data_IF_983339545122
#
_entry.id   IF_983339545122
#
_cell.length_a   1.000
_cell.length_b   1.000
_cell.length_c   1.000
_cell.angle_alpha   90.00
_cell.angle_beta   90.00
_cell.angle_gamma   90.00
#
_symmetry.space_group_name_H-M   'P 1'
#
loop_
_entity.id
_entity.type
_entity.pdbx_description
1 polymer ?
#
# COMPACT_ATOMS: atom_id res chain seq x y z
N UNK A 1 -61.77 46.57 18.75
CA UNK A 1 -61.20 46.70 17.96
C UNK A 1 -59.66 45.62 17.99
N UNK A 2 -59.62 44.61 16.94
CA UNK A 2 -59.24 43.35 17.51
C UNK A 2 -58.04 43.07 16.19
N UNK A 3 -57.15 43.33 16.25
CA UNK A 3 -56.53 43.12 14.81
C UNK A 3 -55.79 41.71 14.81
N UNK A 4 -56.36 41.14 13.74
CA UNK A 4 -55.49 40.01 13.35
C UNK A 4 -54.30 40.15 12.83
N UNK A 5 -53.77 39.45 13.25
CA UNK A 5 -51.99 39.27 12.65
C UNK A 5 -52.05 37.87 12.12
N UNK A 6 -52.11 38.05 10.43
CA UNK A 6 -52.00 36.84 9.60
C UNK A 6 -50.06 36.45 9.68
N UNK A 7 -49.85 35.54 10.21
CA UNK A 7 -48.16 34.79 10.17
C UNK A 7 -48.50 34.08 8.69
N UNK A 8 -47.72 34.33 7.82
CA UNK A 8 -47.54 33.73 6.56
C UNK A 8 -46.49 32.73 6.82
N UNK A 9 -46.56 31.83 6.74
CA UNK A 9 -45.25 30.34 6.56
C UNK A 9 -44.86 30.19 5.71
N UNK A 10 -44.14 30.42 4.80
CA UNK A 10 -43.60 30.46 3.80
C UNK A 10 -43.00 29.23 3.88
N UNK A 11 -43.22 28.03 3.58
CA UNK A 11 -42.54 26.24 3.27
C UNK A 11 -41.92 26.49 2.14
N UNK A 12 -40.52 26.55 2.15
CA UNK A 12 -39.44 26.48 1.13
C UNK A 12 -39.19 24.92 1.14
N UNK A 13 -39.74 24.22 0.50
CA UNK A 13 -39.29 22.98 0.10
C UNK A 13 -38.27 22.95 -0.97
N UNK A 14 -37.39 23.14 -0.22
CA UNK A 14 -35.88 23.05 -0.72
C UNK A 14 -35.56 21.16 -1.74
N UNK A 15 -36.40 20.81 -2.77
CA UNK A 15 -35.59 19.73 -3.33
C UNK A 15 -34.62 19.57 -4.14
N UNK A 16 -33.68 19.09 -2.99
CA UNK A 16 -32.21 18.60 -3.05
C UNK A 16 -31.95 17.01 -4.12
N UNK A 17 -32.27 17.60 -5.48
CA UNK A 17 -32.49 15.90 -6.09
C UNK A 17 -30.68 15.96 -6.18
N UNK A 18 -30.21 15.48 -5.40
CA UNK A 18 -28.95 14.47 -5.46
C UNK A 18 -28.67 14.34 -6.98
N UNK A 19 -28.61 15.31 -7.77
CA UNK A 19 -27.61 14.16 -9.28
C UNK A 19 -26.43 13.63 -9.00
N UNK A 20 -26.16 12.05 -9.08
CA UNK A 20 -25.29 11.63 -8.72
C UNK A 20 -23.97 12.65 -9.46
N UNK A 21 -23.45 13.24 -8.29
CA UNK A 21 -21.97 13.86 -8.07
C UNK A 21 -21.11 13.31 -8.48
N UNK A 22 -20.70 13.46 -10.07
CA UNK A 22 -19.33 12.98 -10.74
C UNK A 22 -18.36 13.82 -10.00
N UNK A 23 -17.18 13.34 -9.21
CA UNK A 23 -16.13 13.87 -8.51
C UNK A 23 -16.49 15.35 -9.30
N UNK A 24 -15.99 16.60 -9.30
CA UNK A 24 -15.54 17.64 -9.85
C UNK A 24 -14.06 17.36 -9.45
N UNK A 25 -12.86 16.57 -10.69
CA UNK A 25 -11.76 16.91 -10.47
C UNK A 25 -11.60 18.68 -10.82
N UNK A 26 -11.01 19.11 -10.06
CA UNK A 26 -9.97 20.54 -10.05
C UNK A 26 -8.96 20.35 -11.51
N UNK A 27 -9.37 20.33 -12.75
CA UNK A 27 -8.65 20.16 -13.43
C UNK A 27 -8.20 21.28 -13.99
N UNK A 28 -6.95 21.72 -13.62
CA UNK A 28 -5.83 22.44 -13.48
C UNK A 28 -5.59 22.31 -15.49
N UNK A 29 -5.54 23.09 -15.96
CA UNK A 29 -5.76 22.79 -17.40
C UNK A 29 -4.33 22.45 -18.19
N UNK A 30 -3.75 22.06 -17.65
CA UNK A 30 -2.50 21.61 -18.21
C UNK A 30 -2.27 20.17 -18.15
N UNK A 31 -2.92 19.32 -17.37
CA UNK A 31 -2.43 17.78 -17.28
C UNK A 31 -3.95 17.06 -17.42
N UNK A 32 -4.22 17.09 -18.77
CA UNK A 32 -6.26 16.82 -19.17
C UNK A 32 -6.20 15.74 -19.54
N UNK A 33 -5.12 15.04 -20.02
CA UNK A 33 -5.62 13.46 -19.92
C UNK A 33 -4.94 12.62 -18.90
N UNK A 34 -5.77 12.02 -18.09
CA UNK A 34 -5.64 11.00 -17.37
C UNK A 34 -5.44 9.67 -18.60
N UNK A 35 -4.03 8.80 -18.54
CA UNK A 35 -3.68 7.78 -19.40
C UNK A 35 -4.77 6.45 -18.44
N UNK A 36 -5.27 6.20 -20.17
CA UNK A 36 -6.16 4.84 -19.44
C UNK A 36 -5.48 3.46 -20.03
N UNK A 37 -5.26 2.27 -19.11
CA UNK A 37 -4.93 1.16 -19.11
C UNK A 37 -6.22 0.36 -19.00
N UNK A 38 -5.78 -0.54 -20.65
CA UNK A 38 -6.82 -1.68 -20.44
C UNK A 38 -6.22 -2.80 -20.04
N UNK A 39 -7.28 -2.84 -18.85
CA UNK A 39 -6.54 -4.42 -18.30
C UNK A 39 -7.15 -5.17 -18.38
N UNK A 40 -7.70 -5.65 -20.05
CA UNK A 40 -7.97 -6.94 -20.61
C UNK A 40 -7.06 -7.13 -21.15
N UNK A 41 -6.35 -6.05 -21.76
CA UNK A 41 -5.14 -6.18 -22.64
C UNK A 41 -3.59 -6.27 -22.01
N UNK A 42 -3.61 -7.50 -21.71
CA UNK A 42 -2.14 -7.48 -21.07
C UNK A 42 -1.18 -8.57 -21.80
N UNK A 43 0.43 -8.22 -22.17
CA UNK A 43 0.86 -9.01 -21.78
C UNK A 43 1.75 -10.28 -21.05
N UNK A 44 1.06 -11.36 -21.23
CA UNK A 44 1.69 -12.26 -20.62
C UNK A 44 3.26 -12.38 -20.15
N UNK A 45 4.25 -12.10 -19.21
CA UNK A 45 5.66 -12.68 -19.81
C UNK A 45 6.15 -13.43 -18.61
N UNK A 46 6.75 -14.25 -18.84
CA UNK A 46 8.06 -14.51 -17.60
C UNK A 46 8.70 -13.11 -17.11
N UNK A 47 8.75 -13.44 -15.01
CA UNK A 47 9.30 -12.49 -14.54
C UNK A 47 10.44 -11.97 -14.38
N UNK A 48 11.11 -13.15 -15.02
CA UNK A 48 13.11 -13.21 -14.88
C UNK A 48 12.82 -12.51 -16.43
N UNK A 49 12.46 -11.95 -17.38
CA UNK A 49 12.51 -11.26 -17.95
C UNK A 49 12.26 -9.35 -17.73
N UNK A 50 11.98 -9.27 -16.33
CA UNK A 50 12.00 -7.84 -16.11
C UNK A 50 13.36 -7.75 -15.25
N UNK A 51 14.09 -9.04 -14.63
CA UNK A 51 14.55 -9.15 -13.58
C UNK A 51 16.45 -8.89 -14.29
N UNK A 52 17.11 -7.81 -13.37
CA UNK A 52 18.14 -7.47 -13.93
C UNK A 52 19.22 -8.81 -13.38
N UNK A 53 19.18 -8.37 -11.61
CA UNK A 53 20.33 -8.91 -11.10
C UNK A 53 19.41 -9.70 -9.54
N UNK A 54 19.64 -10.49 -8.93
CA UNK A 54 18.91 -10.97 -7.31
C UNK A 54 20.18 -11.19 -6.41
N UNK A 55 19.95 -10.29 -5.27
CA UNK A 55 21.30 -10.49 -4.26
C UNK A 55 20.27 -11.06 -3.00
N UNK A 56 20.99 -11.56 -2.13
CA UNK A 56 20.18 -12.52 -0.98
C UNK A 56 21.05 -12.10 0.19
N UNK A 57 20.08 -12.00 1.25
CA UNK A 57 20.74 -11.56 2.73
C UNK A 57 20.12 -11.96 3.45
N UNK A 58 20.90 -13.46 4.02
CA UNK A 58 19.99 -14.04 5.38
C UNK A 58 19.84 -13.14 6.47
N UNK A 59 18.81 -12.86 7.11
CA UNK A 59 18.41 -12.27 8.06
C UNK A 59 18.81 -13.02 9.51
N UNK A 60 19.27 -12.56 10.58
CA UNK A 60 19.74 -13.32 11.72
C UNK A 60 18.59 -14.04 12.43
N UNK A 61 17.34 -13.86 12.34
CA UNK A 61 16.63 -14.70 13.09
C UNK A 61 15.33 -14.75 12.59
N UNK A 62 14.34 -15.60 13.26
CA UNK A 62 13.03 -16.17 12.72
C UNK A 62 11.84 -15.33 13.68
N UNK A 63 11.91 -14.00 13.62
CA UNK A 63 11.27 -12.85 13.73
C UNK A 63 10.03 -12.83 13.65
N UNK A 64 9.07 -13.16 12.79
CA UNK A 64 7.73 -13.10 11.59
C UNK A 64 7.80 -14.45 11.18
N UNK A 65 5.81 -14.53 11.17
CA UNK A 65 5.37 -15.72 10.17
C UNK A 65 5.09 -15.17 8.98
N UNK A 66 5.38 -13.94 8.45
CA UNK A 66 5.37 -13.44 6.93
C UNK A 66 5.83 -11.79 7.16
N UNK A 67 6.81 -11.49 6.25
CA UNK A 67 6.57 -9.67 6.22
C UNK A 67 5.98 -9.03 5.43
N UNK A 68 5.22 -7.87 5.88
CA UNK A 68 4.62 -6.84 5.38
C UNK A 68 4.46 -5.88 4.70
N UNK A 69 5.98 -4.96 5.17
CA UNK A 69 6.05 -4.33 4.66
C UNK A 69 7.53 -3.73 5.37
N UNK A 70 8.84 -3.12 4.09
CA UNK A 70 9.96 -3.05 4.30
C UNK A 70 10.49 -1.58 3.63
N UNK A 71 11.07 -0.67 4.41
CA UNK A 71 11.66 0.50 3.61
C UNK A 71 13.53 0.39 4.28
N UNK A 72 13.95 1.23 3.74
CA UNK A 72 15.70 0.92 4.01
C UNK A 72 15.94 2.27 4.11
N UNK A 73 16.87 2.70 4.62
CA UNK A 73 17.58 4.27 5.04
C UNK A 73 19.03 3.96 5.74
N UNK A 74 19.57 4.91 4.95
CA UNK A 74 21.48 4.56 4.92
C UNK A 74 21.89 2.81 4.65
N UNK A 75 22.24 2.60 6.05
CA UNK A 75 22.73 1.05 6.22
C UNK A 75 22.30 -0.10 7.11
N UNK A 76 20.54 0.43 7.07
CA UNK A 76 19.51 -0.30 7.55
C UNK A 76 18.64 -1.21 6.97
N UNK A 77 17.82 -1.48 7.71
CA UNK A 77 16.50 -2.46 6.90
C UNK A 77 15.69 -2.51 7.99
N UNK A 78 14.09 -1.51 7.65
CA UNK A 78 13.40 -1.81 8.94
C UNK A 78 12.37 -2.57 8.21
N UNK A 79 11.98 -3.64 8.89
CA UNK A 79 10.67 -4.60 8.72
C UNK A 79 9.74 -4.90 9.49
N UNK A 80 8.97 -4.53 8.75
CA UNK A 80 7.26 -5.11 9.20
C UNK A 80 6.43 -6.14 9.05
N UNK A 81 6.73 -7.29 10.22
CA UNK A 81 6.41 -8.21 9.69
C UNK A 81 5.17 -8.89 10.57
N UNK A 82 4.70 -9.55 10.34
CA UNK A 82 3.42 -10.54 11.12
C UNK A 82 4.21 -11.55 12.20
N UNK A 83 3.34 -11.79 13.44
CA UNK A 83 3.35 -12.80 14.23
C UNK A 83 1.54 -13.16 14.70
N UNK A 84 2.07 -14.28 15.30
CA UNK A 84 0.76 -14.91 16.28
C UNK A 84 0.15 -13.93 17.04
N UNK A 85 1.93 -12.91 17.56
CA UNK A 85 0.97 -12.33 18.96
C UNK A 85 0.90 -10.99 18.27
N UNK A 86 1.00 -10.54 17.01
CA UNK A 86 0.51 -9.43 16.25
C UNK A 86 1.56 -8.82 15.33
N UNK A 87 1.62 -7.82 14.68
CA UNK A 87 2.69 -6.98 13.89
C UNK A 87 3.98 -6.55 15.06
N UNK A 88 5.20 -6.71 13.81
CA UNK A 88 6.39 -6.22 14.98
C UNK A 88 7.11 -5.55 13.89
N UNK A 89 7.97 -4.68 14.15
CA UNK A 89 9.01 -3.99 14.02
C UNK A 89 10.21 -4.38 14.14
N UNK A 90 11.29 -4.63 13.18
CA UNK A 90 12.63 -5.31 12.98
C UNK A 90 13.59 -4.55 12.51
N UNK A 91 14.94 -4.16 12.79
CA UNK A 91 15.80 -3.28 12.48
C UNK A 91 17.01 -3.92 12.32
N UNK A 92 17.18 -4.53 10.75
CA UNK A 92 18.64 -5.35 10.88
C UNK A 92 19.93 -4.09 10.41
N UNK A 93 20.96 -4.48 10.41
CA UNK A 93 22.05 -3.74 9.49
C UNK A 93 21.91 -4.38 7.78
N UNK A 94 22.49 -3.97 7.00
CA UNK A 94 22.49 -4.17 5.50
C UNK A 94 23.22 -6.09 5.02
N UNK A 95 24.00 -6.48 6.47
CA UNK A 95 24.64 -7.59 6.47
C UNK A 95 23.21 -8.98 6.74
N UNK A 96 22.00 -8.31 7.19
CA UNK A 96 21.27 -9.39 8.09
C UNK A 96 21.31 -9.36 9.35
N UNK A 97 22.28 -8.79 10.17
CA UNK A 97 22.28 -8.70 11.62
C UNK A 97 21.18 -7.95 12.22
N UNK A 98 20.38 -8.89 13.24
CA UNK A 98 19.30 -7.82 13.95
C UNK A 98 20.30 -7.12 14.68
N UNK A 99 19.77 -5.63 14.80
CA UNK A 99 20.00 -4.23 14.94
C UNK A 99 18.99 -4.14 16.89
N UNK A 100 17.82 -4.43 16.39
CA UNK A 100 17.08 -3.89 17.60
C UNK A 100 15.36 -4.85 16.79
N UNK A 101 14.35 -5.34 18.20
CA UNK A 101 13.47 -5.18 17.76
C UNK A 101 12.80 -4.42 18.54
N UNK A 102 11.62 -3.83 18.09
CA UNK A 102 10.59 -2.60 18.46
C UNK A 102 9.74 -3.45 18.96
N UNK A 103 9.59 -3.19 20.62
CA UNK A 103 8.66 -3.66 21.47
C UNK A 103 7.43 -2.44 21.58
N UNK A 104 5.89 -2.57 21.26
CA UNK A 104 4.88 -1.87 21.69
C UNK A 104 4.01 -2.45 22.94
N UNK A 105 3.32 -1.41 23.72
CA UNK A 105 2.36 -1.79 24.41
C UNK A 105 1.16 -2.30 24.08
N UNK A 106 0.99 -2.06 22.50
CA UNK A 106 -0.30 -2.74 22.07
C UNK A 106 0.28 -3.42 20.67
N UNK A 107 0.88 -4.11 20.56
CA UNK A 107 1.64 -5.49 19.24
C UNK A 107 0.25 -5.48 18.19
N UNK A 108 -0.31 -6.16 18.27
CA UNK A 108 -1.62 -6.63 18.31
C UNK A 108 -2.39 -5.40 16.91
N UNK A 109 -1.96 -3.84 16.94
CA UNK A 109 -2.34 -3.00 16.29
C UNK A 109 -1.46 -2.24 15.70
N UNK A 110 0.07 -2.46 15.70
CA UNK A 110 0.83 -2.33 14.20
C UNK A 110 0.27 -2.19 13.48
N UNK A 111 0.31 -0.84 12.39
CA UNK A 111 -0.64 -1.17 11.10
C UNK A 111 0.62 -0.31 9.96
N UNK A 112 1.56 0.56 10.27
CA UNK A 112 2.26 0.63 9.06
C UNK A 112 3.88 2.01 10.17
N UNK A 113 4.40 2.16 8.87
CA UNK A 113 5.83 3.10 9.68
C UNK A 113 6.07 3.48 8.28
N UNK A 114 6.90 4.79 8.79
CA UNK A 114 7.67 5.57 7.92
C UNK A 114 8.98 6.32 8.14
N UNK A 115 10.04 5.83 7.50
CA UNK A 115 11.16 6.83 7.94
C UNK A 115 11.02 8.78 7.40
N UNK A 116 11.11 9.35 8.64
CA UNK A 116 11.51 11.00 8.44
C UNK A 116 12.90 11.10 8.29
N UNK A 117 13.37 11.37 6.82
CA UNK A 117 15.06 11.64 6.88
C UNK A 117 15.05 12.53 7.39
N UNK A 118 14.67 13.53 7.56
CA UNK A 118 15.14 15.37 7.66
C UNK A 118 15.05 15.19 9.32
N UNK A 119 14.16 14.51 10.22
CA UNK A 119 14.30 14.32 11.64
C UNK A 119 15.12 12.56 12.34
N UNK A 120 15.67 12.32 11.29
CA UNK A 120 16.23 10.56 11.61
C UNK A 120 15.69 10.22 12.48
N UNK A 121 14.26 9.95 11.91
CA UNK A 121 13.49 9.44 13.23
C UNK A 121 13.03 7.98 12.25
N UNK A 122 12.72 7.33 13.10
CA UNK A 122 11.30 6.12 12.35
C UNK A 122 9.93 6.14 13.09
N UNK A 123 9.09 6.10 12.61
CA UNK A 123 7.68 6.25 13.12
C UNK A 123 7.07 5.67 12.51
N UNK A 124 6.31 5.02 13.75
CA UNK A 124 5.29 3.49 13.63
C UNK A 124 4.00 3.86 14.13
N UNK A 125 2.78 3.81 13.01
CA UNK A 125 1.29 4.06 13.72
C UNK A 125 1.43 2.91 14.07
N UNK A 126 0.44 2.99 14.86
CA UNK A 126 -0.41 1.44 16.06
C UNK A 126 -2.19 2.32 16.26
N UNK A 127 -3.00 1.54 16.13
CA UNK A 127 -4.37 1.78 16.59
C UNK A 127 -4.85 2.91 15.84
N UNK A 128 -4.68 2.87 14.37
CA UNK A 128 -5.07 3.88 13.74
C UNK A 128 -4.74 5.48 13.92
N UNK A 129 -4.16 5.81 15.34
CA UNK A 129 -4.57 7.11 15.99
C UNK A 129 -3.31 7.02 16.97
N UNK A 130 -2.50 6.24 16.78
CA UNK A 130 -1.21 6.71 17.77
C UNK A 130 0.20 6.37 16.71
N UNK A 131 1.21 7.81 16.66
CA UNK A 131 2.39 7.45 16.20
C UNK A 131 3.75 7.36 17.50
N UNK A 132 4.03 6.37 17.29
CA UNK A 132 5.72 5.85 17.83
C UNK A 132 6.17 6.08 17.66
N UNK A 133 7.04 7.04 17.85
CA UNK A 133 8.06 7.65 17.40
C UNK A 133 9.80 7.04 18.23
N UNK A 134 10.55 6.81 17.11
CA UNK A 134 12.24 6.30 17.81
C UNK A 134 12.57 7.18 16.30
N UNK A 135 14.41 6.74 17.21
CA UNK A 135 15.69 6.96 16.55
C UNK A 135 15.59 6.19 15.56
N UNK A 136 16.31 6.72 14.72
CA UNK A 136 16.80 5.45 13.91
C UNK A 136 17.36 3.83 14.31
N UNK A 137 17.75 3.80 15.54
CA UNK A 137 18.29 2.53 15.96
C UNK A 137 17.09 2.15 16.90
N UNK A 138 16.40 2.52 16.85
CA UNK A 138 15.07 2.02 17.64
C UNK A 138 15.16 2.45 19.26
N UNK A 139 15.91 3.58 19.45
CA UNK A 139 15.76 3.86 20.50
C UNK A 139 14.08 4.29 20.55
N UNK A 140 13.20 4.60 21.92
CA UNK A 140 12.48 5.56 21.95
C UNK A 140 12.29 6.88 22.24
N UNK A 141 11.41 7.40 21.51
CA UNK A 141 11.56 9.27 21.64
C UNK A 141 10.06 9.56 22.32
N UNK A 142 9.00 9.44 21.28
CA UNK A 142 7.85 9.50 22.43
C UNK A 142 6.87 9.06 21.48
N UNK A 143 5.20 9.06 22.45
CA UNK A 143 4.19 8.57 21.74
C UNK A 143 3.21 9.75 21.55
N UNK A 144 2.94 9.93 20.24
CA UNK A 144 1.66 10.71 20.21
C UNK A 144 0.49 10.44 19.83
N UNK A 145 -0.60 11.09 19.93
CA UNK A 145 -2.16 10.85 19.50
C UNK A 145 -2.12 11.64 18.57
N UNK A 146 -3.05 11.13 17.26
CA UNK A 146 -3.08 11.70 16.23
C UNK A 146 -4.95 12.43 16.55
N UNK A 147 -5.60 13.17 15.74
CA UNK A 147 -6.91 13.64 15.98
C UNK A 147 -7.75 13.02 15.27
N UNK A 148 -7.01 12.25 13.80
CA UNK A 148 -7.64 11.23 13.16
C UNK A 148 -7.27 10.33 12.78
N UNK A 149 -7.80 9.40 12.27
CA UNK A 149 -7.19 7.46 11.41
C UNK A 149 -6.00 7.99 10.64
N UNK A 150 -5.23 7.44 10.74
CA UNK A 150 -4.07 7.17 10.21
C UNK A 150 -3.54 5.71 9.78
N UNK A 151 -4.12 5.22 8.76
CA UNK A 151 -3.63 3.92 8.36
C UNK A 151 -1.93 3.73 7.87
N UNK A 152 -2.08 5.14 6.72
CA UNK A 152 -0.54 4.70 6.02
C UNK A 152 -0.07 6.49 6.13
N UNK A 153 1.27 6.30 6.81
CA UNK A 153 1.98 7.79 6.74
C UNK A 153 2.92 8.23 5.70
N UNK A 154 3.02 8.81 4.98
CA UNK A 154 3.86 9.07 3.43
C UNK A 154 4.66 10.65 4.07
N UNK A 155 5.46 10.44 4.03
CA UNK A 155 6.47 12.17 4.21
C UNK A 155 6.63 12.54 2.63
N UNK A 156 6.08 13.82 2.93
CA UNK A 156 6.38 14.85 1.52
C UNK A 156 6.45 15.81 1.21
N UNK A 157 7.53 15.87 2.43
CA UNK A 157 8.59 17.15 2.88
C UNK A 157 8.90 17.41 4.14
N UNK A 158 9.51 18.36 4.77
CA UNK A 158 10.50 19.02 6.03
C UNK A 158 8.87 18.93 7.53
N UNK A 159 7.51 18.87 6.77
CA UNK A 159 6.73 19.03 8.21
C UNK A 159 5.53 18.60 7.69
N UNK A 160 5.18 18.29 6.72
CA UNK A 160 4.45 17.66 5.61
C UNK A 160 4.14 16.09 5.44
N UNK A 161 2.89 15.77 6.04
CA UNK A 161 2.86 14.64 5.50
C UNK A 161 1.37 14.07 4.60
N UNK A 162 1.18 13.20 3.73
CA UNK A 162 -0.10 12.60 3.19
C UNK A 162 -0.31 11.30 4.00
N UNK A 163 -1.24 11.84 5.27
CA UNK A 163 -2.10 10.62 6.05
C UNK A 163 -3.00 10.06 5.38
N UNK A 164 -2.84 8.69 4.64
CA UNK A 164 -4.35 7.79 4.21
C UNK A 164 -5.22 7.10 5.62
N UNK A 165 -6.26 7.54 5.51
CA UNK A 165 -7.40 6.92 7.06
C UNK A 165 -7.20 5.46 6.67
N UNK A 166 -7.34 4.95 5.52
CA UNK A 166 -7.79 3.35 5.10
C UNK A 166 -9.40 3.25 5.01
N UNK A 167 -9.74 2.27 4.50
CA UNK A 167 -11.18 2.38 4.22
C UNK A 167 -11.32 1.34 5.33
N UNK A 168 -10.75 1.06 7.38
CA UNK A 168 -10.57 0.33 7.78
C UNK A 168 -11.68 0.43 8.90
N UNK A 169 -12.84 -0.10 9.47
CA UNK A 169 -13.33 -0.31 10.32
C UNK A 169 -13.37 0.34 11.12
N UNK A 170 -15.15 1.05 11.15
CA UNK A 170 -15.59 1.76 11.89
C UNK A 170 -15.78 3.47 11.04
N UNK A 171 -17.21 3.53 10.99
CA UNK A 171 -17.64 4.87 10.70
C UNK A 171 -16.71 6.07 11.22
N UNK A 172 -15.81 5.78 12.14
CA UNK A 172 -14.82 6.90 12.68
C UNK A 172 -13.39 6.85 11.23
N UNK A 173 -13.75 6.28 10.63
CA UNK A 173 -12.22 6.06 9.88
C UNK A 173 -12.16 6.77 8.57
N UNK A 174 -12.54 8.13 8.14
CA UNK A 174 -12.39 9.17 7.69
C UNK A 174 -12.08 10.31 8.07
N UNK A 175 -10.82 10.66 7.78
CA UNK A 175 -10.31 12.45 7.78
C UNK A 175 -11.34 13.28 7.02
N UNK A 176 -12.29 13.75 8.15
CA UNK A 176 -13.18 14.86 7.70
C UNK A 176 -13.64 14.31 6.26
N UNK A 177 -14.42 13.20 5.79
CA UNK A 177 -15.21 12.42 4.66
C UNK A 177 -14.00 11.84 3.67
N UNK A 178 -12.47 11.72 3.92
CA UNK A 178 -12.17 11.89 2.99
C UNK A 178 -10.97 10.46 3.51
N UNK A 179 -9.98 10.01 1.94
CA UNK A 179 -9.50 9.06 2.48
C UNK A 179 -7.98 9.80 2.62
N UNK A 180 -8.18 10.58 2.14
CA UNK A 180 -6.48 11.02 2.30
C UNK A 180 -6.64 12.47 2.59
N UNK A 181 -5.87 13.40 3.42
CA UNK A 181 -5.04 14.45 3.75
C UNK A 181 -3.45 14.72 3.90
N UNK A 182 -3.44 15.88 3.82
CA UNK A 182 -1.87 16.51 3.92
C UNK A 182 -2.47 17.24 5.32
N UNK A 183 -1.02 17.19 5.88
CA UNK A 183 -1.10 17.50 6.88
C UNK A 183 0.36 17.52 8.15
N UNK A 184 0.34 19.25 8.62
CA UNK A 184 1.71 18.98 9.93
C UNK A 184 1.34 18.53 11.13
N UNK A 185 0.07 17.80 11.53
CA UNK A 185 -0.20 17.41 12.40
C UNK A 185 -1.20 18.43 13.21
N UNK A 186 -0.97 19.33 13.07
CA UNK A 186 -1.48 20.50 13.84
C UNK A 186 -2.36 21.10 13.20
N UNK A 187 -2.62 20.76 11.69
CA UNK A 187 -3.99 21.13 10.94
C UNK A 187 -3.92 20.27 9.78
N UNK A 188 -5.30 20.12 9.46
CA UNK A 188 -5.25 19.14 8.12
C UNK A 188 -5.47 20.73 7.47
N UNK A 189 -3.96 20.63 6.01
CA UNK A 189 -4.08 21.61 5.27
C UNK A 189 -5.01 21.48 4.15
N UNK A 190 -4.79 20.25 3.42
CA UNK A 190 -6.14 19.72 2.31
C UNK A 190 -6.35 18.85 2.42
N UNK A 191 -7.52 18.53 2.02
CA UNK A 191 -8.24 17.42 1.70
C UNK A 191 -8.41 16.80 0.20
N UNK A 192 -7.80 15.34 0.11
CA UNK A 192 -7.92 14.57 -1.24
C UNK A 192 -9.07 13.32 -0.81
N UNK A 193 -9.63 13.17 -2.39
CA UNK A 193 -10.23 11.68 -2.43
C UNK A 193 -11.18 11.55 -1.18
N UNK A 194 -12.55 12.31 -1.52
CA UNK A 194 -13.79 12.09 -1.12
C UNK A 194 -13.90 10.56 -0.29
N UNK A 195 -14.42 10.39 0.39
CA UNK A 195 -14.98 9.14 1.02
C UNK A 195 -16.11 8.47 0.64
N UNK A 196 -16.79 7.58 -0.63
CA UNK A 196 -17.95 6.98 -0.51
C UNK A 196 -18.36 5.78 -0.16
N UNK A 197 -19.94 6.02 0.35
CA UNK A 197 -20.12 5.12 1.60
C UNK A 197 -19.75 4.91 2.88
N UNK A 198 -20.90 4.17 3.60
CA UNK A 198 -21.04 3.66 4.77
C UNK A 198 -19.81 2.93 5.31
N UNK A 199 -18.91 2.72 4.89
CA UNK A 199 -18.26 1.19 4.95
C UNK A 199 -16.70 1.06 5.36
N UNK A 200 -16.60 -0.20 6.11
CA UNK A 200 -16.11 -0.57 7.10
C UNK A 200 -15.60 -2.18 6.45
N UNK A 201 -14.88 -1.96 5.61
CA UNK A 201 -14.21 -3.15 5.27
C UNK A 201 -12.61 -2.92 5.97
N UNK A 202 -12.33 -4.42 6.11
CA UNK A 202 -11.13 -3.95 6.69
C UNK A 202 -9.95 -4.62 5.71
N UNK A 203 -9.64 -3.66 4.88
CA UNK A 203 -8.61 -3.77 3.69
C UNK A 203 -7.56 -2.61 4.50
N UNK A 204 -6.39 -3.16 5.80
CA UNK A 204 -5.51 -2.15 5.81
C UNK A 204 -4.35 -2.34 4.46
N UNK A 205 -4.47 -1.37 3.24
CA UNK A 205 -3.18 -1.56 2.31
C UNK A 205 -2.29 -1.85 2.97
N UNK A 206 -1.57 -2.64 2.34
CA UNK A 206 -0.12 -2.87 3.45
C UNK A 206 1.01 -2.19 2.14
N UNK A 207 1.20 -1.06 1.50
CA UNK A 207 1.61 -0.53 0.51
C UNK A 207 0.89 0.22 -0.48
N UNK A 208 -0.19 1.55 -0.28
CA UNK A 208 -0.67 1.85 -1.11
C UNK A 208 0.25 3.35 -2.00
N UNK A 209 1.28 3.07 -1.63
CA UNK A 209 2.77 3.98 -1.83
C UNK A 209 3.51 3.90 -2.07
N UNK A 210 3.92 4.58 -3.64
CA UNK A 210 5.06 4.09 -3.94
C UNK A 210 5.44 5.19 -5.04
N UNK A 211 7.51 5.34 -4.45
CA UNK A 211 7.91 6.49 -4.76
C UNK A 211 9.33 6.20 -6.06
N UNK A 212 9.80 7.00 -6.97
CA UNK A 212 10.44 6.64 -7.74
C UNK A 212 11.98 6.78 -7.21
N UNK A 213 12.91 6.20 -7.64
CA UNK A 213 14.52 6.35 -7.30
C UNK A 213 14.65 7.90 -6.93
N UNK A 214 14.08 8.84 -7.52
CA UNK A 214 14.39 10.38 -7.41
C UNK A 214 13.24 11.36 -6.36
N UNK A 215 12.50 10.58 -6.04
CA UNK A 215 11.76 10.93 -5.19
C UNK A 215 10.76 12.28 -5.03
N UNK A 216 10.65 11.94 -6.64
CA UNK A 216 9.93 13.16 -7.37
C UNK A 216 8.56 12.70 -8.08
N UNK A 217 8.10 11.89 -7.95
CA UNK A 217 6.97 10.90 -8.64
C UNK A 217 6.46 10.24 -7.14
N UNK A 218 5.26 10.60 -6.61
CA UNK A 218 4.79 9.92 -5.11
C UNK A 218 3.48 9.36 -6.52
N UNK A 219 3.32 7.99 -6.43
CA UNK A 219 2.11 7.45 -6.24
C UNK A 219 1.23 6.96 -5.86
N UNK A 220 -0.05 7.31 -5.87
CA UNK A 220 -0.93 6.49 -4.43
C UNK A 220 -1.90 5.61 -5.21
N UNK A 221 -2.14 4.31 -4.69
CA UNK A 221 -3.16 3.93 -5.08
C UNK A 221 -3.79 3.25 -4.51
N UNK A 222 -4.77 3.98 -4.04
CA UNK A 222 -6.28 3.70 -2.97
C UNK A 222 -6.57 2.39 -2.90
N UNK A 223 -7.09 1.34 -1.61
CA UNK A 223 -7.94 0.25 -1.91
C UNK A 223 -9.53 0.88 -2.64
N UNK A 224 -10.31 -0.10 -3.68
CA UNK A 224 -11.20 0.51 -3.80
C UNK A 224 -11.80 1.40 -4.55
N UNK A 225 -10.60 2.12 -5.20
CA UNK A 225 -10.30 2.95 -6.90
C UNK A 225 -9.15 2.24 -7.70
N UNK A 226 -10.34 2.13 -8.75
CA UNK A 226 -9.73 1.91 -10.44
C UNK A 226 -8.44 2.88 -10.69
N UNK A 227 -8.05 3.65 -9.97
CA UNK A 227 -7.28 4.90 -10.61
C UNK A 227 -6.27 5.15 -9.65
N UNK A 228 -4.33 5.06 -10.18
CA UNK A 228 -3.40 5.48 -9.44
C UNK A 228 -3.20 7.19 -9.20
N UNK A 229 -3.21 7.52 -8.61
CA UNK A 229 -2.69 9.12 -8.33
C UNK A 229 -1.75 9.36 -8.30
N UNK A 230 -0.99 10.46 -8.40
CA UNK A 230 0.16 10.92 -8.19
C UNK A 230 0.22 12.50 -7.71
N UNK A 231 0.89 12.50 -6.67
CA UNK A 231 1.28 13.57 -5.65
C UNK A 231 2.12 14.69 -6.35
N UNK A 232 1.45 15.99 -6.56
CA UNK A 232 2.91 17.00 -6.81
C UNK A 232 3.03 17.79 -5.70
N UNK A 233 4.76 17.52 -5.31
CA UNK A 233 4.96 18.19 -3.85
C UNK A 233 4.67 20.02 -4.28
N UNK A 234 4.91 20.53 -4.97
CA UNK A 234 5.53 21.93 -5.43
C UNK A 234 4.02 22.45 -5.24
N UNK A 235 2.28 21.85 -5.70
CA UNK A 235 1.63 22.20 -5.74
C UNK A 235 0.29 21.87 -4.63
N UNK A 236 1.21 20.91 -3.69
CA UNK A 236 0.20 20.30 -2.53
C UNK A 236 -0.37 19.38 -3.23
N UNK A 237 -0.74 19.03 -4.54
CA UNK A 237 -2.05 18.42 -4.96
C UNK A 237 -2.26 16.91 -5.52
N UNK A 238 -2.91 16.32 -5.28
CA UNK A 238 -3.07 15.14 -5.56
C UNK A 238 -3.91 15.20 -7.11
N UNK A 239 -3.35 14.20 -8.09
CA UNK A 239 -3.93 14.55 -9.70
C UNK A 239 -4.29 12.81 -9.73
N UNK A 240 -5.37 12.64 -10.52
CA UNK A 240 -5.32 11.33 -11.26
C UNK A 240 -4.27 11.05 -12.58
N UNK A 241 -3.24 10.10 -12.16
CA UNK A 241 -2.27 9.56 -13.44
C UNK A 241 -2.85 8.53 -14.43
N UNK A 242 -3.24 7.43 -13.50
CA UNK A 242 -3.45 6.24 -14.62
C UNK A 242 -4.89 5.83 -14.35
N UNK A 243 -6.03 5.56 -14.94
CA UNK A 243 -7.06 5.15 -15.06
C UNK A 243 -7.36 3.43 -15.46
N UNK A 244 -7.35 2.62 -14.37
CA UNK A 244 -6.99 1.08 -14.85
C UNK A 244 -8.70 0.71 -15.22
N UNK A 245 -8.70 0.57 -16.35
CA UNK A 245 -10.29 0.28 -16.53
C UNK A 245 -10.49 -1.56 -17.20
N UNK A 246 -11.20 -2.23 -15.71
CA UNK A 246 -11.06 -3.42 -15.34
C UNK A 246 -12.69 -3.92 -16.40
N UNK A 247 -13.10 -3.19 -16.84
CA UNK A 247 -13.96 -3.67 -18.16
C UNK A 247 -15.28 -3.46 -17.25
N UNK A 248 -15.67 -3.09 -16.17
CA UNK A 248 -16.69 -3.43 -15.16
C UNK A 248 -16.55 -4.76 -14.18
N UNK A 249 -15.34 -4.99 -14.21
CA UNK A 249 -14.65 -6.33 -13.11
C UNK A 249 -14.05 -5.96 -11.84
N UNK A 250 -14.16 -4.71 -11.76
CA UNK A 250 -13.81 -3.41 -10.67
C UNK A 250 -15.07 -3.18 -9.63
N UNK A 251 -14.97 -3.68 -8.61
CA UNK A 251 -16.10 -3.12 -7.26
C UNK A 251 -15.96 -2.09 -6.97
N UNK A 252 -16.87 -1.33 -7.98
CA UNK A 252 -16.92 0.35 -7.66
C UNK A 252 -18.31 0.71 -6.88
N UNK A 253 -18.03 2.03 -6.61
CA UNK A 253 -19.36 2.31 -5.70
C UNK A 253 -20.96 2.04 -5.83
N UNK A 254 -21.18 1.39 -7.10
CA UNK A 254 -22.53 1.31 -7.72
C UNK A 254 -22.48 -0.33 -7.68
N UNK A 255 -21.69 -0.85 -6.89
CA UNK A 255 -22.16 -2.22 -7.27
C UNK A 255 -21.48 -3.19 -5.99
N UNK A 256 -21.30 -1.98 -5.23
CA UNK A 256 -20.81 -2.20 -3.24
C UNK A 256 -22.22 -2.57 -2.91
N UNK A 257 -22.69 -3.20 -1.96
CA UNK A 257 -23.87 -3.72 -1.16
C UNK A 257 -24.43 -2.62 -0.48
N UNK A 258 -25.44 -1.84 0.27
CA UNK A 258 -25.50 -1.11 1.08
C UNK A 258 -26.69 -1.48 1.32
N UNK A 259 -26.44 -1.44 2.57
CA UNK A 259 -28.14 -1.09 3.51
C UNK A 259 -27.89 -3.32 4.73
N UNK A 260 -28.81 -3.49 4.75
CA UNK A 260 -29.45 -4.57 5.60
C UNK A 260 -29.15 -5.66 4.85
N UNK A 261 -28.52 -6.29 5.71
CA UNK A 261 -27.22 -7.35 5.04
C UNK A 261 -26.15 -7.07 3.92
N UNK A 262 -26.08 -6.20 3.71
CA UNK A 262 -24.77 -5.69 3.27
C UNK A 262 -23.11 -6.97 3.63
N UNK A 263 -23.38 -7.20 4.86
CA UNK A 263 -22.14 -7.99 5.17
C UNK A 263 -22.27 -9.41 4.81
N UNK A 264 -23.62 -10.06 4.62
CA UNK A 264 -23.84 -11.36 4.03
C UNK A 264 -23.32 -11.14 1.90
N UNK A 265 -24.03 -10.32 1.46
CA UNK A 265 -23.83 -10.18 0.32
C UNK A 265 -22.11 -9.84 0.11
N UNK A 266 -21.54 -8.95 0.21
CA UNK A 266 -20.18 -8.95 0.22
C UNK A 266 -19.57 -9.71 0.85
N UNK A 267 -19.61 -10.51 2.04
CA UNK A 267 -18.96 -11.58 1.90
C UNK A 267 -18.82 -13.03 0.97
N UNK A 268 -20.61 -12.90 0.32
CA UNK A 268 -20.58 -13.75 -1.19
C UNK A 268 -19.90 -12.89 -2.17
N UNK A 269 -19.63 -11.95 -2.30
CA UNK A 269 -18.80 -10.81 -3.38
C UNK A 269 -17.43 -11.59 -2.87
N UNK A 270 -16.73 -11.44 -1.84
CA UNK A 270 -15.20 -11.77 -2.04
C UNK A 270 -15.27 -13.68 -1.93
N UNK A 271 -16.25 -14.68 -1.77
CA UNK A 271 -16.01 -15.83 -1.25
C UNK A 271 -16.58 -16.32 -2.70
N UNK A 272 -17.09 -16.15 -3.90
CA UNK A 272 -17.38 -16.00 -5.05
C UNK A 272 -16.18 -15.34 -6.22
N UNK A 273 -15.53 -14.82 -5.39
CA UNK A 273 -14.65 -13.66 -6.73
C UNK A 273 -15.21 -13.06 -7.52
N UNK A 274 -16.25 -12.40 -7.59
CA UNK A 274 -17.49 -12.00 -8.23
C UNK A 274 -16.60 -10.54 -8.81
N UNK A 275 -16.27 -9.77 -8.71
CA UNK A 275 -15.49 -8.96 -8.78
C UNK A 275 -13.77 -8.51 -8.52
N UNK A 276 -12.72 -7.55 -9.12
CA UNK A 276 -11.60 -7.78 -8.64
C UNK A 276 -11.66 -6.49 -7.50
N UNK A 277 -11.49 -6.40 -6.28
CA UNK A 277 -11.75 -5.65 -4.79
C UNK A 277 -10.92 -4.88 -4.36
N UNK A 278 -9.75 -4.99 -4.73
CA UNK A 278 -8.26 -4.93 -3.47
C UNK A 278 -7.03 -5.24 -4.41
N UNK A 279 -5.90 -4.11 -3.57
CA UNK A 279 -4.58 -4.63 -4.59
C UNK A 279 -3.64 -4.71 -3.47
N UNK A 280 -2.75 -5.12 -3.71
CA UNK A 280 -1.76 -5.33 -2.91
C UNK A 280 -0.06 -5.27 -3.42
N UNK A 281 0.78 -5.01 -2.49
CA UNK A 281 2.34 -5.24 -3.11
C UNK A 281 2.51 -4.09 -3.86
N UNK A 282 2.00 -2.33 -3.53
CA UNK A 282 2.13 -1.56 -4.60
C UNK A 282 3.50 -0.71 -4.22
N UNK A 283 3.81 -0.95 -5.24
CA UNK A 283 5.81 -0.70 -5.11
C UNK A 283 6.08 -0.09 -6.93
N UNK A 284 7.45 0.85 -6.58
CA UNK A 284 7.74 1.23 -8.00
C UNK A 284 9.46 0.86 -7.97
N UNK A 285 9.96 0.26 -9.45
CA UNK A 285 11.17 0.25 -9.66
C UNK A 285 11.21 0.39 -11.04
N UNK A 286 12.41 0.85 -11.23
CA UNK A 286 12.96 0.95 -12.64
C UNK A 286 11.50 1.80 -13.70
N UNK A 287 11.01 2.81 -13.44
CA UNK A 287 10.06 3.61 -14.22
C UNK A 287 9.37 2.30 -14.17
N UNK A 288 8.92 1.39 -13.38
CA UNK A 288 7.62 0.49 -13.60
C UNK A 288 6.85 0.67 -12.22
N UNK A 289 5.69 0.42 -12.22
CA UNK A 289 4.59 -0.20 -10.93
C UNK A 289 4.25 -1.58 -10.90
N UNK A 290 4.46 -2.00 -9.74
CA UNK A 290 4.02 -3.11 -9.26
C UNK A 290 3.02 -3.53 -8.04
N UNK A 291 1.82 -4.49 -8.59
CA UNK A 291 0.84 -4.57 -7.80
C UNK A 291 0.35 -6.37 -7.71
N UNK A 292 -0.12 -6.37 -6.97
CA UNK A 292 -0.68 -7.57 -7.00
C UNK A 292 -2.56 -7.17 -6.69
N UNK A 293 -3.46 -8.08 -7.84
CA UNK A 293 -5.06 -7.62 -7.73
C UNK A 293 -5.13 -9.29 -7.01
N UNK A 294 -6.54 -8.66 -6.31
CA UNK A 294 -7.06 -9.54 -5.65
C UNK A 294 -8.41 -9.75 -5.38
N UNK A 295 -9.29 -10.94 -5.63
CA UNK A 295 -10.57 -11.13 -6.18
C UNK A 295 -10.53 -11.82 -7.68
N UNK A 296 -11.81 -11.56 -8.37
CA UNK A 296 -11.61 -12.18 -9.72
C UNK A 296 -10.72 -12.70 -10.48
N UNK A 297 -9.67 -11.41 -9.83
CA UNK A 297 -8.01 -12.28 -10.58
C UNK A 297 -7.02 -12.05 -9.44
N UNK A 298 -5.88 -12.84 -9.66
CA UNK A 298 -4.79 -12.72 -8.50
C UNK A 298 -3.95 -12.59 -9.19
N UNK A 299 -3.50 -11.96 -10.01
CA UNK A 299 -2.27 -11.85 -10.44
C UNK A 299 -1.15 -10.60 -10.58
N UNK A 300 -0.10 -10.75 -10.44
CA UNK A 300 0.88 -9.53 -10.14
C UNK A 300 0.76 -9.02 -11.91
N UNK A 301 0.37 -7.46 -11.57
CA UNK A 301 0.81 -6.92 -12.53
C UNK A 301 2.12 -6.20 -12.40
N UNK A 302 2.68 -5.15 -13.70
CA UNK A 302 3.95 -4.21 -13.61
C UNK A 302 3.10 -3.64 -14.84
N UNK A 303 2.87 -1.91 -14.76
CA UNK A 303 3.08 -1.07 -15.64
C UNK A 303 4.04 -0.52 -15.85
N UNK A 304 4.75 -0.54 -17.20
CA UNK A 304 5.59 0.64 -17.51
C UNK A 304 5.29 1.68 -17.65
N UNK A 305 5.69 2.81 -16.94
CA UNK A 305 5.91 4.30 -17.20
C UNK A 305 6.04 5.17 -18.65
N UNK A 306 6.80 4.44 -18.88
CA UNK A 306 7.51 4.89 -20.38
C UNK A 306 6.42 4.80 -21.33
N UNK A 307 5.80 3.73 -21.63
CA UNK A 307 5.08 3.00 -22.90
C UNK A 307 4.10 3.03 -22.28
N UNK A 308 3.40 2.62 -21.02
CA UNK A 308 1.92 2.47 -20.59
C UNK A 308 1.71 0.77 -20.92
N UNK A 309 2.80 0.22 -20.99
CA UNK A 309 2.86 -1.15 -21.79
C UNK A 309 2.11 -2.43 -20.04
N UNK A 310 1.06 -2.67 -19.71
CA UNK A 310 0.65 -3.60 -19.15
C UNK A 310 1.49 -5.07 -19.23
N UNK A 311 2.07 -5.67 -18.27
CA UNK A 311 2.34 -6.86 -18.45
C UNK A 311 1.96 -7.66 -16.90
N UNK A 312 1.38 -8.86 -17.37
CA UNK A 312 0.87 -9.72 -15.98
C UNK A 312 1.85 -10.66 -16.12
N UNK A 313 2.00 -11.52 -14.52
CA UNK A 313 2.89 -12.44 -14.46
C UNK A 313 2.42 -13.01 -12.82
N UNK A 314 2.44 -14.84 -13.04
CA UNK A 314 1.86 -14.76 -12.35
C UNK A 314 2.97 -16.22 -11.21
N UNK A 315 4.04 -15.77 -11.41
CA UNK A 315 5.20 -16.45 -10.65
C UNK A 315 6.29 -15.16 -10.62
N UNK A 316 7.43 -15.29 -9.99
CA UNK A 316 8.51 -14.46 -10.22
C UNK A 316 9.66 -15.70 -10.38
N UNK A 317 10.52 -14.99 -10.37
CA UNK A 317 12.14 -15.46 -11.05
C UNK A 317 12.33 -17.10 -10.81
N UNK A 318 12.65 -17.65 -11.50
CA UNK A 318 13.11 -19.42 -11.46
C UNK A 318 11.39 -19.76 -11.59
N UNK A 319 10.60 -19.33 -11.84
CA UNK A 319 9.18 -20.09 -11.46
C UNK A 319 8.42 -19.76 -10.21
N UNK A 320 9.55 -19.09 -9.55
CA UNK A 320 9.12 -19.49 -7.62
C UNK A 320 7.58 -18.69 -7.34
N UNK A 321 6.84 -19.46 -6.56
CA UNK A 321 5.86 -19.22 -6.17
C UNK A 321 5.83 -18.49 -4.86
N UNK A 322 6.21 -17.74 -3.90
CA UNK A 322 6.19 -17.07 -2.53
C UNK A 322 4.82 -17.80 -2.15
N UNK A 323 4.25 -18.19 -0.98
CA UNK A 323 3.23 -18.52 -0.27
C UNK A 323 2.50 -17.40 0.55
N UNK A 324 3.77 -16.36 0.59
CA UNK A 324 3.14 -14.71 0.75
C UNK A 324 2.29 -14.11 -0.30
N UNK A 325 0.89 -13.28 0.60
CA UNK A 325 -0.09 -13.07 -0.57
C UNK A 325 0.72 -11.32 -0.69
N UNK A 326 1.84 -10.69 -0.02
CA UNK A 326 2.32 -9.73 -0.02
C UNK A 326 3.77 -10.38 -0.39
N UNK A 327 4.21 -10.42 -2.31
CA UNK A 327 5.76 -10.68 -2.36
C UNK A 327 6.34 -9.68 -2.14
N UNK A 328 6.45 -8.63 -2.75
CA UNK A 328 7.29 -7.41 -2.52
C UNK A 328 6.77 -6.53 -1.65
N UNK A 329 7.32 -6.84 -0.31
CA UNK A 329 7.44 -6.18 0.75
C UNK A 329 8.15 -4.79 0.52
N UNK A 330 8.51 -3.96 -0.56
CA UNK A 330 9.36 -2.70 -0.29
C UNK A 330 9.95 -2.61 -1.76
N UNK A 331 9.81 -1.41 -2.18
CA UNK A 331 10.52 -0.84 -3.37
C UNK A 331 12.29 0.05 -2.68
N UNK A 332 12.55 0.58 -3.29
CA UNK A 332 14.02 1.43 -3.36
C UNK A 332 13.41 3.00 -4.54
N UNK A 333 13.06 2.56 -5.57
CA UNK A 333 13.22 3.04 -7.11
C UNK A 333 13.71 2.37 -8.02
N UNK A 334 14.75 1.26 -7.64
CA UNK A 334 15.67 0.84 -8.46
C UNK A 334 15.45 -0.67 -8.12
N UNK A 335 14.95 -1.23 -6.77
CA UNK A 335 14.69 -2.75 -6.64
C UNK A 335 13.39 -2.75 -6.09
N UNK A 336 13.00 -3.72 -6.18
CA UNK A 336 12.59 -4.93 -4.78
C UNK A 336 12.69 -5.61 -4.14
N UNK A 337 11.80 -5.61 -2.98
CA UNK A 337 11.74 -6.67 -2.05
C UNK A 337 11.25 -7.58 -1.95
N UNK A 338 11.49 -8.50 -1.77
CA UNK A 338 10.99 -10.05 -1.87
C UNK A 338 11.30 -10.96 -0.14
N UNK A 339 10.65 -11.12 0.87
CA UNK A 339 11.04 -11.84 1.82
C UNK A 339 10.51 -13.41 1.69
N UNK A 340 11.31 -14.13 2.02
CA UNK A 340 11.38 -15.62 1.27
C UNK A 340 11.57 -16.50 2.41
N UNK A 341 10.71 -17.47 3.16
CA UNK A 341 11.54 -18.26 4.18
C UNK A 341 12.81 -19.27 3.44
N UNK A 342 13.40 -19.27 4.13
CA UNK A 342 14.29 -20.42 3.94
C UNK A 342 14.33 -21.53 3.42
N UNK A 343 13.28 -22.46 4.24
CA UNK A 343 12.65 -23.30 3.59
C UNK A 343 11.93 -23.43 2.20
N UNK A 344 11.11 -22.38 2.03
CA UNK A 344 10.25 -22.31 0.56
C UNK A 344 11.55 -22.37 -0.15
N UNK A 345 12.38 -21.34 -0.47
CA UNK A 345 13.96 -21.51 -1.32
C UNK A 345 14.28 -22.86 -1.24
N UNK A 346 14.69 -23.55 -0.37
CA UNK A 346 14.93 -24.79 -0.38
C UNK A 346 14.47 -25.48 -1.25
N UNK A 347 13.00 -25.95 -0.68
CA UNK A 347 12.31 -26.60 -1.43
C UNK A 347 12.28 -26.21 -2.89
N UNK A 348 11.81 -25.13 -3.63
CA UNK A 348 11.62 -24.76 -4.67
C UNK A 348 12.74 -25.58 -5.83
N UNK A 349 14.59 -25.16 -4.76
CA UNK A 349 15.37 -25.05 -5.88
C UNK A 349 16.05 -27.16 -5.71
N UNK A 350 15.21 -27.76 -5.17
CA UNK A 350 15.61 -29.37 -4.98
C UNK A 350 15.06 -30.06 -6.54
N UNK A 351 14.41 -29.08 -6.78
CA UNK A 351 14.05 -29.97 -8.49
C UNK A 351 14.07 -28.77 -9.68
N UNK A 352 14.66 -27.59 -9.07
CA UNK A 352 14.77 -26.58 -10.56
C UNK A 352 16.02 -26.32 -10.58
N UNK A 353 16.52 -26.04 -11.88
CA UNK A 353 17.98 -25.21 -11.88
C UNK A 353 17.16 -24.01 -11.56
N UNK A 354 18.52 -23.03 -10.48
CA UNK A 354 18.84 -21.97 -10.33
C UNK A 354 19.65 -21.40 -11.44
N UNK A 355 18.54 -19.86 -11.84
CA UNK A 355 19.63 -19.12 -12.57
C UNK A 355 20.02 -18.18 -12.37
N UNK A 356 20.00 -17.98 -10.94
CA UNK A 356 20.39 -16.52 -10.27
C UNK A 356 21.61 -17.05 -9.30
N UNK A 357 22.74 -16.35 -9.94
CA UNK A 357 24.39 -16.78 -9.44
C UNK A 357 24.57 -16.30 -7.22
N UNK A 358 23.39 -15.48 -7.17
CA UNK A 358 23.67 -15.22 -5.82
C UNK A 358 22.74 -16.10 -4.93
N UNK A 359 21.63 -17.27 -5.23
CA UNK A 359 20.93 -17.68 -5.11
C UNK A 359 21.81 -19.60 -5.15
N UNK A 360 22.09 -19.55 -6.10
CA UNK A 360 23.32 -20.71 -6.66
C UNK A 360 24.12 -20.64 -5.32
N UNK A 361 24.90 -19.50 -5.03
CA UNK A 361 25.84 -19.35 -3.62
C UNK A 361 25.40 -20.02 -2.49
N UNK A 362 24.07 -19.31 -1.90
CA UNK A 362 23.33 -19.82 -1.00
C UNK A 362 22.60 -21.12 -0.69
N UNK A 363 22.40 -21.86 -2.07
CA UNK A 363 21.80 -23.48 -1.90
C UNK A 363 22.56 -23.95 -0.70
N UNK A 364 23.77 -24.40 -0.88
CA UNK A 364 24.31 -25.37 -0.22
C UNK A 364 24.41 -24.78 1.42
N UNK A 365 23.62 -23.65 1.91
CA UNK A 365 23.60 -23.48 3.21
C UNK A 365 22.14 -22.96 3.61
N UNK A 366 20.99 -23.43 2.33
CA UNK A 366 19.72 -23.96 2.84
C UNK A 366 19.23 -24.99 3.52
N UNK A 367 18.26 -24.89 4.67
CA UNK A 367 18.03 -26.51 5.00
C UNK A 367 16.35 -26.11 4.87
N UNK A 368 15.84 -27.44 4.57
CA UNK A 368 14.75 -27.56 5.22
C UNK A 368 13.79 -27.43 5.75
N UNK A 369 14.56 -27.74 7.17
CA UNK A 369 14.23 -27.24 7.92
C UNK A 369 14.52 -26.15 8.82
N UNK A 370 14.85 -25.29 8.11
CA UNK A 370 15.38 -24.07 8.26
C UNK A 370 14.56 -22.74 8.75
N UNK A 371 14.55 -22.21 9.18
CA UNK A 371 13.14 -20.91 9.92
C UNK A 371 13.84 -19.93 9.56
N UNK A 372 15.61 -19.24 9.13
CA UNK A 372 15.61 -18.27 8.63
C UNK A 372 14.69 -17.69 7.59
N UNK A 373 14.82 -16.32 7.19
CA UNK A 373 14.35 -15.44 6.40
C UNK A 373 15.38 -14.61 5.96
N UNK A 374 15.34 -14.99 4.26
CA UNK A 374 15.94 -14.63 3.13
C UNK A 374 15.47 -13.38 2.47
N UNK A 375 16.25 -12.48 3.03
CA UNK A 375 15.99 -10.92 1.95
C UNK A 375 16.46 -11.02 0.55
N UNK A 376 15.70 -11.02 -0.54
CA UNK A 376 15.81 -11.02 -1.58
C UNK A 376 15.25 -9.47 -2.38
N UNK A 377 16.68 -9.13 -3.05
CA UNK A 377 17.08 -7.52 -3.29
C UNK A 377 17.04 -7.96 -4.85
N UNK A 378 15.69 -7.15 -5.75
CA UNK A 378 15.65 -7.67 -6.97
C UNK A 378 15.73 -6.38 -7.90
N UNK A 379 16.94 -6.27 -8.71
CA UNK A 379 17.62 -5.24 -9.18
C UNK A 379 16.79 -5.02 -10.77
N UNK A 380 15.51 -4.05 -10.66
CA UNK A 380 14.37 -4.15 -12.09
C UNK A 380 15.23 -3.68 -13.41
N UNK A 381 15.45 -4.08 -14.29
CA UNK A 381 15.49 -3.99 -15.83
C UNK A 381 15.25 -2.24 -16.36
N UNK A 382 15.61 -1.49 -16.66
CA UNK A 382 14.87 0.19 -16.98
C UNK A 382 14.05 -0.42 -17.79
#
# INVERSE_FOLDING_TARGET
MTMKIKILILFFTVCCYAKGSTIPIQSDKEHNTVTRIDMSEYKTINFDNLVKNISCTRLESNLFDYGITMTTHKDRLYIMGRTIAGNKVVIFDKSGQLVKELTFADALLVISMAIIPDAEELWVVSRFKIINKFKLDGTPIKRVSLPFPCANLIPVGQQNFLVYSGGTCNSRGSIEGHFLALTDFKSINKLFLPKWGKEEWPSAPQNIYAQDEKANNLFIFPNDIDTIYSYNQQKGAVYPFLFLDFHGDFLTKDKHPYGPGEDQEMSEIITKRKYIYSHYSFNQASGKLFFKLVGKREDFCSINLKNNVLYSFNRLFDNFMPISYNPFIGSDGKNLYVLVQEKELAEHYQNIKCTYPAIQRLLPALSLDGNSWILLTIEIKE
#
